data_IF_228564810277
#
_entry.id   IF_228564810277
#
_cell.length_a   1.000
_cell.length_b   1.000
_cell.length_c   1.000
_cell.angle_alpha   90.00
_cell.angle_beta   90.00
_cell.angle_gamma   90.00
#
_symmetry.space_group_name_H-M   'P 1'
#
loop_
_entity.id
_entity.type
_entity.pdbx_description
1 polymer ?
#
# COMPACT_ATOMS: atom_id res chain seq x y z
N UNK A 1 -5.40 -7.99 3.80
CA UNK A 1 -4.98 -9.00 5.01
C UNK A 1 -5.29 -8.87 6.53
N UNK A 2 -5.73 -9.61 7.65
CA UNK A 2 -6.31 -9.23 8.84
C UNK A 2 -5.26 -8.30 9.93
N UNK A 3 -4.42 -8.27 9.59
CA UNK A 3 -3.31 -7.84 10.33
C UNK A 3 -2.75 -6.18 9.61
N UNK A 4 -3.57 -5.49 8.30
CA UNK A 4 -3.15 -4.75 7.51
C UNK A 4 -2.18 -4.61 5.99
N UNK A 5 -1.52 -5.81 5.69
CA UNK A 5 -0.72 -6.69 4.80
C UNK A 5 -1.84 -6.15 3.80
N UNK A 6 -0.81 -5.81 2.33
CA UNK A 6 -1.42 -5.32 0.74
C UNK A 6 -0.68 -6.04 0.05
N UNK A 7 -0.79 -6.85 -1.17
CA UNK A 7 -0.11 -7.03 -2.04
C UNK A 7 -0.47 -6.44 -3.48
N UNK A 8 0.32 -5.87 -4.22
CA UNK A 8 -0.07 -5.47 -5.32
C UNK A 8 0.87 -6.13 -6.67
N UNK A 9 0.75 -6.75 -7.86
CA UNK A 9 1.35 -6.82 -8.96
C UNK A 9 0.46 -5.95 -10.17
N UNK A 10 1.54 -5.59 -10.46
CA UNK A 10 1.40 -4.84 -11.80
C UNK A 10 1.84 -4.83 -13.01
N UNK A 11 2.10 -6.12 -13.72
CA UNK A 11 3.10 -7.07 -14.82
C UNK A 11 3.29 -5.34 -16.18
N UNK A 12 2.47 -4.78 -16.23
CA UNK A 12 2.51 -3.67 -17.52
C UNK A 12 3.51 -2.60 -16.78
N UNK A 13 3.71 -2.03 -15.56
CA UNK A 13 4.56 -1.61 -15.21
C UNK A 13 5.68 -2.46 -14.44
N UNK A 14 5.92 -3.61 -14.47
CA UNK A 14 6.81 -4.49 -14.16
C UNK A 14 7.07 -4.09 -12.66
N UNK A 15 6.03 -3.88 -11.82
CA UNK A 15 5.59 -3.84 -10.50
C UNK A 15 5.53 -4.80 -9.87
N UNK A 16 6.24 -5.58 -8.40
CA UNK A 16 5.67 -6.26 -7.61
C UNK A 16 5.82 -5.67 -5.95
N UNK A 17 4.88 -5.09 -6.32
CA UNK A 17 4.88 -4.16 -4.27
C UNK A 17 4.41 -5.28 -2.82
N UNK A 18 4.62 -5.73 -1.64
CA UNK A 18 4.24 -5.97 -0.73
C UNK A 18 4.35 -4.92 0.56
N UNK A 19 3.13 -4.51 0.69
CA UNK A 19 3.00 -4.07 2.01
C UNK A 19 2.67 -4.76 3.49
N UNK A 20 3.46 -4.83 4.22
CA UNK A 20 3.17 -5.86 6.02
C UNK A 20 3.15 -4.64 6.75
N UNK A 21 2.57 -4.90 7.46
CA UNK A 21 2.03 -4.37 8.91
C UNK A 21 1.50 -5.07 10.20
N UNK A 22 1.74 -4.65 11.15
CA UNK A 22 0.52 -4.89 12.54
C UNK A 22 -0.32 -3.85 12.73
N UNK A 23 -1.13 -3.92 11.89
CA UNK A 23 -2.62 -3.02 12.37
C UNK A 23 -3.13 -3.45 13.67
N UNK A 24 -2.87 -4.49 13.94
CA UNK A 24 -3.62 -5.22 15.00
C UNK A 24 -3.18 -4.75 16.49
N UNK A 25 -1.85 -4.54 16.43
CA UNK A 25 -0.55 -4.35 17.97
C UNK A 25 -0.88 -3.32 18.15
N UNK A 26 -1.02 -2.31 19.61
CA UNK A 26 -1.32 -3.79 20.43
C UNK A 26 -3.12 -3.80 20.95
N UNK A 27 -3.89 -3.07 19.60
CA UNK A 27 -5.42 -3.24 19.39
C UNK A 27 -5.69 -3.19 18.14
N UNK A 28 -6.53 -4.38 18.08
CA UNK A 28 -7.33 -4.35 16.49
C UNK A 28 -7.89 -3.20 16.31
N UNK A 29 -8.02 -2.23 17.20
CA UNK A 29 -9.24 -1.05 17.06
C UNK A 29 -8.08 0.12 15.96
N UNK A 30 -7.27 -0.02 16.20
CA UNK A 30 -6.26 1.08 15.56
C UNK A 30 -6.26 1.33 13.98
N UNK A 31 -7.29 2.62 13.36
CA UNK A 31 -7.86 2.20 12.29
C UNK A 31 -6.34 3.16 11.35
N UNK A 32 -5.42 3.79 12.12
CA UNK A 32 -4.62 4.33 11.54
C UNK A 32 -4.17 4.13 10.02
N UNK A 33 -3.72 2.93 9.84
CA UNK A 33 -3.68 2.54 8.53
C UNK A 33 -4.71 2.93 7.68
N UNK A 34 -5.70 3.29 7.69
CA UNK A 34 -7.19 3.76 6.71
C UNK A 34 -6.83 5.24 6.75
N UNK A 35 -7.08 5.95 8.06
CA UNK A 35 -7.16 7.16 8.31
C UNK A 35 -6.00 8.05 7.71
N UNK A 36 -4.65 7.52 7.83
CA UNK A 36 -3.74 8.27 6.60
C UNK A 36 -4.01 7.39 4.90
N UNK A 37 -4.44 6.73 4.53
CA UNK A 37 -4.97 6.71 3.02
C UNK A 37 -3.76 6.34 2.75
N UNK A 38 -2.52 5.18 3.34
CA UNK A 38 -1.22 4.24 3.07
C UNK A 38 -1.37 4.03 1.57
N UNK A 39 -2.62 3.20 1.49
CA UNK A 39 -2.81 2.68 0.49
C UNK A 39 -3.06 3.11 -0.95
N UNK A 40 -3.42 4.54 -1.02
CA UNK A 40 -3.75 4.81 -2.12
C UNK A 40 -2.67 6.07 -2.50
N UNK A 41 -2.21 6.33 -1.22
CA UNK A 41 -0.92 7.12 -1.56
C UNK A 41 0.15 6.57 -1.85
N UNK A 42 0.78 5.33 -2.07
CA UNK A 42 1.86 5.16 -2.33
C UNK A 42 0.94 4.55 -4.03
N UNK A 43 0.08 4.38 -4.23
CA UNK A 43 -0.41 3.85 -5.42
C UNK A 43 -1.09 5.19 -6.33
N UNK A 44 -0.91 6.30 -5.94
CA UNK A 44 -0.37 7.48 -6.45
C UNK A 44 0.86 7.98 -6.35
N UNK A 45 1.76 7.83 -6.11
CA UNK A 45 2.84 7.75 -6.22
C UNK A 45 4.07 6.67 -7.24
N UNK A 46 3.59 5.53 -6.94
CA UNK A 46 3.68 4.62 -8.14
C UNK A 46 3.48 4.73 -9.73
N UNK A 47 2.30 5.19 -9.45
CA UNK A 47 1.93 5.60 -10.77
C UNK A 47 2.24 6.70 -11.43
N UNK A 48 2.49 8.31 -10.07
CA UNK A 48 2.95 9.43 -10.79
C UNK A 48 4.28 8.67 -11.42
N UNK A 49 5.47 8.33 -10.81
CA UNK A 49 6.58 8.09 -11.21
C UNK A 49 6.96 6.93 -12.52
N UNK A 50 5.80 6.35 -12.68
CA UNK A 50 5.88 5.25 -14.18
C UNK A 50 5.42 6.60 -15.41
N UNK A 51 4.38 7.62 -14.98
CA UNK A 51 3.87 8.70 -15.68
C UNK A 51 5.56 9.27 -16.33
N UNK A 52 6.13 10.06 -15.06
CA UNK A 52 7.24 10.80 -15.16
C UNK A 52 8.64 10.43 -15.85
N UNK A 53 8.41 8.78 -16.24
CA UNK A 53 9.83 7.80 -16.49
C UNK A 53 9.26 7.62 -17.89
N UNK A 54 8.56 7.34 -18.55
CA UNK A 54 7.93 6.83 -19.40
C UNK A 54 7.93 8.04 -21.19
#
# INVERSE_FOLDING_TARGET
GFTGTFVWADPKNRLVFIFLSNRVHPSRDHRNLYAMHIRTSLQQLFYAYFRDTN
#
